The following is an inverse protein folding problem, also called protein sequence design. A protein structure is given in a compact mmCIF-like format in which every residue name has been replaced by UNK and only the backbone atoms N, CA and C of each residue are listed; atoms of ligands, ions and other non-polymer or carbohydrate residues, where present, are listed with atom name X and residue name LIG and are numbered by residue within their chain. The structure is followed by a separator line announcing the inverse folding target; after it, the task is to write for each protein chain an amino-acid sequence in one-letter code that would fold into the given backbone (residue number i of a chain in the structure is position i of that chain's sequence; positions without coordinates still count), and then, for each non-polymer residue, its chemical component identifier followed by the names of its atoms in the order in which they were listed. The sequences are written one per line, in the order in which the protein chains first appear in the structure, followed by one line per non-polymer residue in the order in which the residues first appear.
data_IF_363167415892
#
_entry.id   IF_363167415892
#
_cell.length_a   1.000
_cell.length_b   1.000
_cell.length_c   1.000
_cell.angle_alpha   90.00
_cell.angle_beta   90.00
_cell.angle_gamma   90.00
#
_symmetry.space_group_name_H-M   'P 1'
#
loop_
_entity.id
_entity.type
_entity.pdbx_description
1 polymer ?
#
# COMPACT_ATOMS: atom_id res chain seq x y z
N UNK A 1 -11.32 41.81 -40.57
CA UNK A 1 -10.89 40.98 -41.98
C UNK A 1 -10.34 39.72 -41.85
N UNK A 2 -11.21 38.85 -42.54
CA UNK A 2 -11.28 38.30 -43.28
C UNK A 2 -10.80 36.57 -43.84
N UNK A 3 -10.75 36.19 -44.03
CA UNK A 3 -11.98 34.93 -44.31
C UNK A 3 -10.99 33.52 -44.43
N UNK A 4 -12.08 32.46 -43.91
CA UNK A 4 -12.74 31.82 -44.48
C UNK A 4 -12.13 30.99 -45.59
N UNK A 5 -13.03 29.59 -45.69
CA UNK A 5 -13.42 28.48 -46.24
C UNK A 5 -12.39 27.18 -46.25
N UNK A 6 -13.09 26.31 -45.45
CA UNK A 6 -13.98 25.33 -46.18
C UNK A 6 -13.64 24.01 -47.15
N UNK A 7 -13.21 23.14 -47.00
CA UNK A 7 -13.06 22.24 -47.70
C UNK A 7 -13.31 20.78 -47.37
N UNK A 8 -14.80 20.90 -47.77
CA UNK A 8 -15.92 19.22 -47.70
C UNK A 8 -15.00 17.77 -48.81
N UNK A 9 -15.12 17.16 -47.99
CA UNK A 9 -14.65 15.59 -48.48
C UNK A 9 -15.86 14.41 -47.89
N UNK A 10 -16.81 14.01 -48.64
CA UNK A 10 -17.75 13.19 -47.85
C UNK A 10 -16.93 12.02 -49.37
N UNK A 11 -17.27 10.79 -48.81
CA UNK A 11 -17.25 9.10 -49.66
C UNK A 11 -18.28 8.54 -48.83
N UNK A 12 -18.98 8.23 -48.52
CA UNK A 12 -20.03 7.64 -49.15
C UNK A 12 -19.87 5.55 -48.83
N UNK A 13 -20.64 5.41 -48.05
CA UNK A 13 -21.74 4.12 -48.25
C UNK A 13 -21.23 3.22 -48.63
N UNK A 14 -21.27 1.21 -48.42
CA UNK A 14 -21.82 0.78 -48.43
C UNK A 14 -22.75 -0.13 -47.97
N UNK A 15 -23.86 0.02 -48.08
CA UNK A 15 -24.47 -1.04 -46.83
C UNK A 15 -24.73 -2.44 -47.81
N UNK A 16 -24.77 -3.62 -46.85
CA UNK A 16 -25.10 -4.71 -47.99
C UNK A 16 -26.25 -5.25 -46.22
N UNK A 17 -27.46 -4.95 -46.59
CA UNK A 17 -28.57 -5.46 -45.73
C UNK A 17 -29.07 -6.89 -46.43
N UNK A 18 -28.84 -8.22 -45.02
CA UNK A 18 -28.72 -9.92 -45.59
C UNK A 18 -30.44 -10.17 -44.41
N UNK A 19 -31.09 -9.93 -44.87
CA UNK A 19 -32.30 -10.16 -43.53
C UNK A 19 -32.22 -12.00 -43.88
N UNK A 20 -32.47 -12.65 -42.91
CA UNK A 20 -32.56 -14.35 -43.04
C UNK A 20 -33.80 -14.06 -41.88
N UNK A 21 -34.85 -14.61 -42.07
CA UNK A 21 -36.00 -14.54 -40.72
C UNK A 21 -36.05 -16.14 -40.75
N UNK A 22 -36.19 -16.88 -39.64
CA UNK A 22 -37.24 -17.51 -39.20
C UNK A 22 -36.76 -18.16 -37.94
N UNK A 23 -37.75 -17.80 -36.60
CA UNK A 23 -38.77 -18.70 -36.35
C UNK A 23 -38.08 -19.70 -35.22
N UNK A 24 -38.04 -19.21 -33.68
CA UNK A 24 -38.02 -20.71 -32.69
C UNK A 24 -37.86 -20.54 -31.65
N UNK A 25 -38.86 -19.80 -30.43
CA UNK A 25 -38.70 -19.78 -29.14
C UNK A 25 -38.15 -21.13 -28.56
N UNK A 26 -37.12 -20.59 -27.54
CA UNK A 26 -36.72 -21.19 -26.64
C UNK A 26 -35.95 -19.93 -25.67
N UNK A 27 -36.60 -20.45 -24.56
CA UNK A 27 -35.52 -19.32 -23.08
C UNK A 27 -34.34 -19.41 -23.35
N UNK A 28 -33.83 -18.45 -23.96
CA UNK A 28 -32.51 -18.04 -23.50
C UNK A 28 -31.89 -17.81 -22.00
N UNK A 29 -31.71 -18.65 -21.21
CA UNK A 29 -30.76 -18.50 -19.93
C UNK A 29 -29.49 -17.73 -20.33
N UNK A 30 -29.49 -16.40 -20.17
CA UNK A 30 -28.19 -15.82 -19.78
C UNK A 30 -27.12 -15.93 -19.21
N UNK A 31 -26.12 -16.81 -19.84
CA UNK A 31 -24.99 -17.33 -19.27
C UNK A 31 -24.11 -16.10 -19.26
N UNK A 32 -23.54 -15.33 -18.25
CA UNK A 32 -22.64 -14.19 -18.05
C UNK A 32 -21.31 -14.78 -18.43
N UNK A 33 -20.40 -14.30 -19.26
CA UNK A 33 -19.50 -14.65 -20.18
C UNK A 33 -18.12 -14.90 -18.57
N UNK A 34 -17.79 -16.21 -18.30
CA UNK A 34 -16.87 -16.29 -17.08
C UNK A 34 -15.25 -15.43 -17.87
N UNK A 35 -15.04 -14.72 -17.44
CA UNK A 35 -13.93 -13.84 -17.33
C UNK A 35 -12.75 -15.09 -17.56
N UNK A 36 -11.91 -15.90 -18.25
CA UNK A 36 -11.50 -16.99 -17.95
C UNK A 36 -9.87 -16.04 -17.44
N UNK A 37 -9.72 -15.95 -16.25
CA UNK A 37 -8.68 -15.83 -15.40
C UNK A 37 -7.47 -16.45 -16.08
N UNK A 38 -6.41 -15.76 -16.79
CA UNK A 38 -5.30 -15.86 -16.71
C UNK A 38 -4.64 -16.49 -15.86
N UNK A 39 -3.77 -17.36 -15.95
CA UNK A 39 -2.73 -17.75 -14.92
C UNK A 39 -2.00 -16.74 -14.78
N UNK A 40 -2.06 -16.72 -13.20
CA UNK A 40 -1.28 -15.42 -12.58
C UNK A 40 0.34 -16.65 -12.72
N UNK A 41 1.85 -16.36 -13.22
CA UNK A 41 2.53 -16.77 -13.34
C UNK A 41 3.05 -16.38 -12.01
N UNK A 42 3.14 -17.10 -11.19
CA UNK A 42 3.98 -17.14 -10.02
C UNK A 42 5.42 -17.06 -10.46
N UNK A 43 5.69 -16.09 -10.58
CA UNK A 43 7.03 -15.53 -9.79
C UNK A 43 7.94 -16.00 -8.51
N UNK A 44 8.35 -17.24 -8.63
CA UNK A 44 9.15 -17.85 -7.54
C UNK A 44 10.73 -16.75 -7.47
N UNK A 45 10.59 -15.91 -6.76
CA UNK A 45 12.51 -15.16 -7.02
C UNK A 45 12.56 -16.52 -6.60
N UNK A 46 13.97 -16.70 -7.32
CA UNK A 46 15.39 -17.47 -7.20
C UNK A 46 15.65 -17.38 -5.67
N UNK A 47 15.78 -18.63 -4.41
CA UNK A 47 16.08 -18.40 -3.61
C UNK A 47 17.79 -18.15 -3.93
N UNK A 48 18.49 -16.96 -4.05
CA UNK A 48 19.58 -16.62 -4.03
C UNK A 48 20.29 -17.06 -3.06
N UNK A 49 20.87 -18.13 -2.99
CA UNK A 49 22.18 -18.41 -2.03
C UNK A 49 23.72 -17.58 -2.35
N UNK A 50 23.16 -15.98 -2.09
CA UNK A 50 24.25 -15.46 -2.11
C UNK A 50 25.22 -15.20 -0.82
N UNK A 51 26.39 -15.41 -0.55
CA UNK A 51 26.39 -15.12 1.35
C UNK A 51 26.22 -13.92 1.12
N UNK A 52 25.73 -13.90 2.52
CA UNK A 52 25.74 -12.29 2.97
C UNK A 52 26.36 -11.23 3.17
N UNK A 53 25.61 -10.40 2.96
CA UNK A 53 26.10 -9.08 2.40
C UNK A 53 27.18 -8.61 3.63
N UNK A 54 28.07 -7.83 2.98
CA UNK A 54 29.05 -7.20 3.95
C UNK A 54 28.69 -6.12 5.04
N UNK A 55 27.73 -5.48 4.88
CA UNK A 55 27.12 -4.65 5.37
C UNK A 55 25.23 -4.83 4.98
N UNK A 56 24.48 -4.21 6.29
CA UNK A 56 23.40 -4.05 5.45
C UNK A 56 22.70 -2.59 5.88
N UNK A 57 22.05 -1.80 4.70
CA UNK A 57 22.24 -0.58 4.93
C UNK A 57 20.35 -0.67 5.13
N UNK A 58 19.83 0.50 6.03
CA UNK A 58 18.67 0.64 7.05
C UNK A 58 18.17 1.83 7.13
N UNK A 59 16.97 2.39 6.03
CA UNK A 59 16.29 3.39 6.37
C UNK A 59 14.90 3.63 7.65
N UNK A 60 15.25 4.26 8.23
CA UNK A 60 14.41 4.82 9.24
C UNK A 60 14.00 5.76 9.67
N UNK A 61 13.37 6.48 9.49
CA UNK A 61 13.20 7.72 10.32
C UNK A 61 13.77 8.12 12.40
N UNK A 62 13.97 8.97 12.18
CA UNK A 62 14.83 9.65 13.38
C UNK A 62 14.71 8.59 14.36
N UNK A 63 12.98 8.59 15.03
CA UNK A 63 12.52 7.85 16.17
C UNK A 63 13.37 6.58 16.27
N UNK A 64 12.77 6.28 14.92
CA UNK A 64 12.85 4.39 15.38
C UNK A 64 14.23 4.42 15.07
N UNK A 65 15.24 4.96 14.44
CA UNK A 65 16.66 4.75 14.19
C UNK A 65 17.52 4.68 15.85
N UNK A 66 17.00 6.00 16.49
CA UNK A 66 17.55 5.60 18.03
C UNK A 66 16.68 4.26 18.26
N UNK A 67 15.90 3.78 18.56
CA UNK A 67 15.22 2.75 19.19
C UNK A 67 16.06 1.58 18.21
N UNK A 68 16.52 1.74 17.57
CA UNK A 68 17.22 0.37 16.69
C UNK A 68 19.00 0.09 16.64
N UNK A 69 18.96 1.48 17.82
CA UNK A 69 20.77 1.57 18.07
C UNK A 69 21.21 0.48 19.32
N UNK A 70 20.21 0.29 20.04
CA UNK A 70 20.97 -1.03 20.75
C UNK A 70 20.66 -2.44 20.48
N UNK A 71 19.64 -2.59 19.34
CA UNK A 71 19.42 -3.91 18.50
C UNK A 71 20.99 -3.80 17.18
N UNK A 72 20.95 -3.10 16.72
CA UNK A 72 22.21 -3.02 16.18
C UNK A 72 23.48 -3.36 16.61
N UNK A 73 24.14 -3.06 17.43
CA UNK A 73 25.04 -3.97 17.70
C UNK A 73 24.59 -5.58 18.00
N UNK A 74 24.26 -5.38 19.01
CA UNK A 74 23.89 -6.78 18.95
C UNK A 74 23.86 -7.94 17.66
N UNK A 75 22.98 -7.20 16.92
CA UNK A 75 22.73 -7.96 15.54
C UNK A 75 24.36 -8.13 14.46
N UNK A 76 25.12 -6.95 15.00
CA UNK A 76 26.28 -6.77 13.91
C UNK A 76 27.22 -8.26 14.72
N UNK A 77 26.92 -7.64 16.08
CA UNK A 77 27.82 -9.25 17.21
C UNK A 77 27.62 -10.76 16.78
N UNK A 78 26.34 -10.63 16.45
CA UNK A 78 25.55 -12.12 16.57
C UNK A 78 26.33 -13.00 14.73
N UNK A 79 25.77 -11.91 13.91
CA UNK A 79 25.73 -12.00 12.44
C UNK A 79 27.14 -12.35 11.58
N UNK A 80 28.09 -11.14 12.36
CA UNK A 80 29.22 -10.59 11.64
C UNK A 80 28.91 -9.82 10.28
N UNK A 81 28.09 -9.03 10.37
CA UNK A 81 27.34 -8.17 9.39
C UNK A 81 27.07 -6.55 10.06
N UNK A 82 27.94 -5.55 9.31
CA UNK A 82 27.96 -4.15 9.63
C UNK A 82 26.45 -3.45 9.32
N UNK A 83 25.93 -2.90 10.12
CA UNK A 83 24.47 -2.02 10.19
C UNK A 83 24.64 -1.11 10.34
N UNK A 84 24.77 -0.45 8.83
CA UNK A 84 24.54 1.39 8.77
C UNK A 84 22.67 1.53 8.62
N UNK A 85 22.50 2.51 10.26
CA UNK A 85 21.44 3.20 10.05
C UNK A 85 21.03 4.28 9.20
N UNK A 86 20.54 4.82 8.23
CA UNK A 86 20.59 6.15 7.65
C UNK A 86 19.06 6.85 7.70
N UNK A 87 19.22 7.96 8.33
CA UNK A 87 17.69 8.43 8.64
C UNK A 87 17.56 9.41 7.75
N UNK A 88 15.81 8.71 7.45
CA UNK A 88 15.11 9.14 6.69
C UNK A 88 13.94 10.10 6.59
N UNK A 89 13.61 10.94 6.02
CA UNK A 89 12.61 11.34 6.15
C UNK A 89 10.96 10.30 5.84
N UNK A 90 10.26 10.27 7.04
CA UNK A 90 9.09 9.05 6.80
C UNK A 90 8.14 9.41 5.42
N UNK A 91 7.74 11.03 5.36
CA UNK A 91 6.94 11.57 4.20
C UNK A 91 7.47 11.07 2.95
N UNK A 92 8.97 11.08 2.97
CA UNK A 92 9.47 11.03 1.62
C UNK A 92 10.25 9.16 0.84
N UNK A 93 9.85 8.46 1.82
CA UNK A 93 10.44 6.97 2.18
C UNK A 93 9.95 6.36 1.07
N UNK A 94 9.03 6.48 0.67
CA UNK A 94 8.18 5.14 -0.37
C UNK A 94 8.84 5.66 -1.86
N UNK A 95 8.46 7.31 -1.80
CA UNK A 95 9.07 7.58 -3.43
C UNK A 95 10.71 7.63 -3.51
N UNK A 96 11.51 7.65 -2.63
CA UNK A 96 12.80 7.57 -2.43
C UNK A 96 13.06 5.76 -3.08
N UNK A 97 12.78 5.13 -2.36
CA UNK A 97 13.06 3.68 -2.09
C UNK A 97 12.32 3.50 -3.78
N UNK A 98 11.55 3.64 -4.14
CA UNK A 98 10.72 3.46 -5.26
C UNK A 98 12.09 3.98 -6.84
N UNK A 99 12.59 4.95 -6.25
CA UNK A 99 13.35 5.51 -7.36
C UNK A 99 14.78 4.90 -7.02
N UNK A 100 14.95 5.04 -5.70
CA UNK A 100 16.66 4.38 -5.54
C UNK A 100 16.72 2.75 -5.37
N UNK A 101 15.68 1.97 -5.34
CA UNK A 101 15.30 0.71 -5.46
C UNK A 101 15.94 -0.02 -7.21
N UNK A 102 15.54 0.56 -8.11
CA UNK A 102 15.74 0.10 -9.16
C UNK A 102 16.91 0.52 -9.88
N UNK A 103 17.43 1.58 -9.44
CA UNK A 103 18.98 1.86 -9.69
C UNK A 103 20.13 1.07 -8.44
N UNK A 104 19.77 0.82 -7.94
CA UNK A 104 20.78 -0.56 -6.90
C UNK A 104 21.09 0.92 -6.11
N UNK A 105 20.72 1.64 -5.78
CA UNK A 105 21.38 2.85 -4.71
C UNK A 105 20.34 2.56 -3.64
N UNK A 106 19.54 1.66 -3.69
CA UNK A 106 17.96 2.09 -2.46
C UNK A 106 18.59 1.17 -1.11
N UNK A 107 18.04 1.06 -0.09
CA UNK A 107 18.72 0.07 1.44
C UNK A 107 18.23 -1.06 0.87
N UNK A 108 18.77 -1.90 1.87
CA UNK A 108 18.30 -3.44 2.16
C UNK A 108 17.07 -3.82 2.83
N UNK A 109 16.93 -2.73 3.97
CA UNK A 109 15.62 -2.65 4.58
C UNK A 109 15.25 -1.03 4.80
N UNK A 110 13.78 -1.21 4.88
CA UNK A 110 13.30 0.60 5.07
C UNK A 110 11.99 0.04 6.13
N UNK A 111 11.70 1.13 7.12
CA UNK A 111 10.80 1.00 7.99
C UNK A 111 9.79 2.06 7.21
N UNK A 112 8.30 1.56 7.43
CA UNK A 112 7.26 1.91 6.47
C UNK A 112 6.28 1.82 6.73
N UNK A 113 4.88 2.43 7.35
CA UNK A 113 3.69 1.60 7.55
C UNK A 113 3.22 0.76 5.55
N UNK A 114 1.57 0.13 6.18
CA UNK A 114 1.83 -1.17 5.75
C UNK A 114 0.92 -0.53 4.20
N UNK A 115 0.57 0.77 4.18
CA UNK A 115 -0.46 1.02 2.87
C UNK A 115 0.50 1.21 1.87
N UNK A 116 2.05 1.53 2.00
CA UNK A 116 2.40 0.95 0.88
C UNK A 116 2.86 -0.33 0.12
N UNK A 117 2.68 -0.89 0.65
CA UNK A 117 3.37 -2.21 0.36
C UNK A 117 3.15 -2.87 -0.89
N UNK A 118 1.52 -2.72 -1.35
CA UNK A 118 0.76 -3.05 -2.73
C UNK A 118 1.94 -2.24 -4.02
N UNK A 119 2.42 -0.95 -3.92
CA UNK A 119 2.97 -0.14 -4.52
C UNK A 119 4.48 -0.66 -4.64
N UNK A 120 5.24 -1.03 -3.97
CA UNK A 120 6.65 -1.20 -3.62
C UNK A 120 6.71 -2.62 -4.09
N UNK A 121 5.51 -3.78 -3.52
CA UNK A 121 5.46 -5.30 -4.66
C UNK A 121 5.37 -4.93 -5.69
N UNK A 122 4.50 -4.19 -6.40
CA UNK A 122 3.83 -4.57 -7.57
C UNK A 122 5.26 -3.85 -8.63
N UNK A 123 6.47 -2.46 -7.83
CA UNK A 123 7.05 -2.31 -8.68
C UNK A 123 8.92 -2.97 -8.54
N UNK A 124 8.25 -4.18 -8.12
CA UNK A 124 9.77 -5.17 -7.87
C UNK A 124 10.66 -4.74 -6.84
N UNK A 125 10.78 -3.58 -5.92
CA UNK A 125 11.25 -2.74 -4.79
C UNK A 125 11.55 -3.90 -4.15
N UNK A 126 10.56 -4.61 -3.32
CA UNK A 126 11.32 -5.29 -2.30
C UNK A 126 10.44 -6.82 -2.66
N UNK A 127 11.23 -7.97 -1.93
CA UNK A 127 11.26 -9.42 -2.83
C UNK A 127 10.22 -10.24 -1.24
N UNK A 128 9.21 -10.78 -1.87
CA UNK A 128 8.46 -11.60 -0.69
C UNK A 128 9.43 -12.15 0.66
N UNK A 129 8.91 -12.00 1.96
CA UNK A 129 10.01 -12.52 3.00
C UNK A 129 9.59 -14.09 3.60
N UNK A 130 9.70 -15.12 4.35
CA UNK A 130 9.43 -15.85 4.71
C UNK A 130 9.67 -15.90 6.42
N UNK A 131 8.51 -15.88 7.00
CA UNK A 131 8.49 -15.19 8.64
C UNK A 131 8.95 -16.57 9.31
N UNK A 132 8.86 -17.41 8.71
CA UNK A 132 9.33 -19.04 9.68
C UNK A 132 8.00 -19.10 11.00
N UNK A 133 8.84 -19.60 12.00
CA UNK A 133 8.61 -19.79 13.43
C UNK A 133 8.15 -18.81 13.77
N UNK A 134 8.47 -17.36 13.41
CA UNK A 134 7.68 -16.14 14.32
C UNK A 134 6.64 -15.73 13.94
N UNK A 135 6.02 -16.06 12.81
CA UNK A 135 4.73 -15.77 12.12
C UNK A 135 3.66 -16.07 13.35
N UNK A 136 3.87 -17.30 14.20
CA UNK A 136 2.70 -17.58 15.42
C UNK A 136 2.62 -16.41 16.58
N UNK A 137 4.06 -15.66 16.40
CA UNK A 137 4.19 -14.59 17.35
C UNK A 137 3.71 -13.08 17.28
N UNK A 138 3.14 -13.10 15.47
CA UNK A 138 2.50 -11.93 15.13
C UNK A 138 0.93 -12.12 15.06
N UNK A 139 0.59 -10.68 15.34
CA UNK A 139 -1.10 -10.65 14.86
C UNK A 139 -1.53 -10.94 13.18
N UNK A 140 -2.54 -11.51 13.04
CA UNK A 140 -2.97 -11.69 11.93
C UNK A 140 -3.05 -10.26 11.23
N UNK A 141 -3.97 -9.81 11.78
CA UNK A 141 -4.08 -8.28 11.15
C UNK A 141 -2.80 -7.87 10.50
N UNK A 142 -1.58 -7.75 11.10
CA UNK A 142 -0.48 -7.68 11.08
C UNK A 142 0.40 -7.67 9.93
N UNK A 143 0.22 -9.30 9.59
CA UNK A 143 0.54 -10.23 8.67
C UNK A 143 0.23 -9.79 7.42
N UNK A 144 -1.27 -9.68 7.79
CA UNK A 144 -2.72 -9.30 6.22
C UNK A 144 -1.93 -7.81 5.73
N UNK A 145 -1.42 -7.04 6.62
CA UNK A 145 -1.42 -5.72 6.09
C UNK A 145 -0.25 -5.44 5.35
N UNK A 146 1.30 -6.70 5.54
CA UNK A 146 2.54 -6.24 5.04
C UNK A 146 1.99 -7.48 3.73
N UNK A 147 0.96 -8.11 3.34
CA UNK A 147 0.60 -9.42 2.52
C UNK A 147 -0.12 -8.40 1.50
N UNK A 148 0.41 -9.23 0.09
CA UNK A 148 -0.34 -8.71 -1.53
C UNK A 148 0.45 -9.63 -2.55
N UNK A 149 -0.98 -9.82 -2.68
CA UNK A 149 -1.02 -11.33 -4.21
C UNK A 149 -0.84 -12.84 -3.52
N UNK A 150 -0.71 -12.75 -2.14
CA UNK A 150 -0.46 -14.01 -1.39
C UNK A 150 0.61 -14.02 -0.72
N UNK A 151 1.50 -13.01 -1.48
CA UNK A 151 3.04 -13.28 -0.37
C UNK A 151 2.97 -12.21 0.67
N UNK A 152 3.64 -12.78 1.71
CA UNK A 152 4.33 -11.60 2.87
C UNK A 152 5.58 -10.67 2.24
N UNK A 153 6.02 -8.98 2.37
CA UNK A 153 6.38 -8.68 1.86
C UNK A 153 7.44 -7.69 3.38
N UNK A 154 7.00 -7.59 4.14
CA UNK A 154 7.30 -7.14 5.67
C UNK A 154 7.29 -7.98 6.67
N UNK A 155 7.98 -7.02 7.37
CA UNK A 155 8.13 -8.06 9.00
C UNK A 155 7.13 -6.93 9.71
N UNK A 156 5.92 -6.87 10.26
CA UNK A 156 5.47 -5.57 11.40
C UNK A 156 5.56 -6.27 12.68
N UNK A 157 6.63 -4.48 13.11
CA UNK A 157 7.04 -4.23 14.48
C UNK A 157 6.07 -4.19 15.27
N UNK A 158 4.47 -3.42 14.79
CA UNK A 158 4.10 -2.20 15.75
C UNK A 158 3.06 -2.73 15.05
N UNK A 159 1.54 -2.82 15.92
CA UNK A 159 0.07 -2.43 15.43
C UNK A 159 -0.29 -1.53 16.08
N UNK A 160 -0.60 -0.31 15.06
CA UNK A 160 -1.39 0.94 15.54
C UNK A 160 -2.58 0.90 14.66
N UNK A 161 -3.69 1.38 15.86
CA UNK A 161 -4.86 2.13 15.29
C UNK A 161 -5.43 3.48 15.62
N UNK A 162 -5.64 4.02 14.46
CA UNK A 162 -6.29 5.23 14.41
C UNK A 162 -7.77 5.41 15.52
N UNK A 163 -7.77 5.91 16.60
CA UNK A 163 -8.52 6.18 17.53
C UNK A 163 -9.08 7.84 17.60
N UNK A 164 -10.56 7.91 17.88
CA UNK A 164 -10.92 9.47 18.51
C UNK A 164 -10.75 9.38 20.15
N UNK A 165 -10.23 10.57 20.22
CA UNK A 165 -10.43 10.84 21.67
C UNK A 165 -11.40 11.97 21.64
N UNK A 166 -12.35 11.97 22.96
CA UNK A 166 -12.67 13.26 23.17
C UNK A 166 -12.71 13.49 24.67
N UNK A 167 -13.10 14.49 25.29
CA UNK A 167 -12.73 15.15 26.71
C UNK A 167 -14.48 14.30 27.22
N UNK A 168 -14.15 13.72 28.54
CA UNK A 168 -15.57 13.45 28.99
C UNK A 168 -16.13 14.72 29.98
N UNK A 169 -15.28 15.47 29.96
CA UNK A 169 -16.01 16.69 31.06
C UNK A 169 -17.24 17.77 29.93
N UNK A 170 -16.43 17.67 28.33
CA UNK A 170 -17.14 18.51 27.41
C UNK A 170 -18.01 17.38 27.18
N UNK A 171 -17.88 16.22 26.72
CA UNK A 171 -18.77 14.87 26.06
C UNK A 171 -19.81 14.13 27.06
N UNK A 172 -20.90 13.82 27.00
CA UNK A 172 -21.57 13.14 27.91
C UNK A 172 -21.88 11.86 26.83
N UNK A 173 -20.91 10.71 27.38
CA UNK A 173 -21.11 9.70 26.21
C UNK A 173 -19.86 9.33 25.39
N UNK A 174 -20.22 8.18 24.67
CA UNK A 174 -19.03 7.83 23.76
C UNK A 174 -19.82 8.14 22.53
N UNK A 175 -19.61 9.07 21.81
CA UNK A 175 -20.42 9.46 20.29
C UNK A 175 -19.93 8.15 19.46
N UNK A 176 -20.99 7.38 18.93
CA UNK A 176 -21.01 6.39 18.08
C UNK A 176 -21.14 6.75 16.43
N UNK A 177 -21.25 7.63 16.34
CA UNK A 177 -22.02 8.12 15.01
C UNK A 177 -20.83 9.50 14.60
N UNK A 178 -21.15 9.84 13.02
CA UNK A 178 -20.61 11.59 13.10
C UNK A 178 -21.92 12.44 13.21
N UNK A 179 -23.23 12.15 13.37
CA UNK A 179 -23.81 13.11 14.05
C UNK A 179 -23.86 13.34 14.79
N UNK A 180 -23.36 12.35 15.96
CA UNK A 180 -23.44 12.53 17.61
C UNK A 180 -22.11 12.96 17.90
N UNK A 181 -20.90 13.21 16.92
CA UNK A 181 -20.00 14.00 17.07
C UNK A 181 -20.01 15.50 16.88
N UNK A 182 -20.92 15.64 15.79
CA UNK A 182 -21.55 16.83 15.48
C UNK A 182 -22.13 17.65 16.62
N UNK A 183 -23.18 16.64 17.25
CA UNK A 183 -24.18 17.22 18.38
C UNK A 183 -23.23 17.16 19.44
N UNK A 184 -22.45 16.30 19.88
CA UNK A 184 -21.67 17.08 21.12
C UNK A 184 -20.87 18.00 20.71
N UNK A 185 -19.88 18.39 19.73
CA UNK A 185 -19.59 19.59 19.26
C UNK A 185 -19.91 20.55 19.36
N UNK A 186 -21.59 20.85 18.93
CA UNK A 186 -21.95 21.82 18.93
C UNK A 186 -23.17 22.27 20.42
N UNK A 187 -23.13 21.21 20.84
CA UNK A 187 -23.19 21.23 22.60
C UNK A 187 -21.92 21.76 23.66
N UNK A 188 -21.18 21.53 23.04
CA UNK A 188 -19.74 22.02 23.89
C UNK A 188 -19.54 23.59 23.22
N UNK A 189 -20.16 24.28 22.50
CA UNK A 189 -19.58 25.50 21.93
C UNK A 189 -18.19 25.40 21.38
N UNK A 190 -17.80 24.73 20.99
CA UNK A 190 -16.00 24.57 20.27
C UNK A 190 -15.82 25.15 18.90
N UNK A 191 -15.77 25.74 18.45
CA UNK A 191 -15.46 26.36 16.87
C UNK A 191 -14.92 25.35 16.24
N UNK A 192 -13.64 24.58 16.99
CA UNK A 192 -12.66 23.86 16.12
C UNK A 192 -12.99 22.08 17.23
N UNK A 193 -13.68 21.48 17.07
CA UNK A 193 -14.77 20.00 17.83
C UNK A 193 -13.66 18.96 17.57
N UNK A 194 -13.38 18.89 16.24
CA UNK A 194 -12.34 17.36 15.79
C UNK A 194 -11.11 18.08 15.21
N UNK A 195 -10.15 17.78 15.47
CA UNK A 195 -8.50 17.68 15.38
C UNK A 195 -8.09 16.66 14.94
N UNK A 196 -7.55 16.79 13.62
CA UNK A 196 -6.37 15.71 13.18
C UNK A 196 -5.10 16.53 13.65
N UNK A 197 -3.94 15.58 14.13
CA UNK A 197 -2.66 15.53 14.01
C UNK A 197 -2.24 16.45 12.85
N UNK A 198 -1.71 17.15 12.57
CA UNK A 198 -0.98 17.60 11.23
C UNK A 198 -0.32 16.64 11.05
N UNK A 199 -0.25 15.92 9.50
CA UNK A 199 0.27 14.80 9.57
C UNK A 199 1.73 14.64 9.62
N UNK A 200 2.27 14.75 10.33
CA UNK A 200 3.34 14.49 11.09
C UNK A 200 3.56 13.10 12.00
N UNK A 201 3.67 12.12 11.53
CA UNK A 201 3.50 10.21 12.04
C UNK A 201 3.83 10.79 13.20
N UNK A 202 3.00 10.48 14.10
CA UNK A 202 3.33 10.14 16.00
C UNK A 202 4.11 9.44 16.22
#
# INVERSE_FOLDING_TARGET
MNNSRLRFGAILLILSMVLVACGGSSEDTVEEPVAEEAPAETLAAPATTSPPPEKLVVWAEEKVAVALDPLVGAYEQAAGVDVEVVIYDFGSIKDDVLTAGPAGEGPDLFISPHDIVGEVATNGVVAPIDLGSIQSDIFDVGIAGFSFGGEVYGFPYATEAIAMYYNSDLVDGVPSTWEEVKAACDAAGTELCVGAPGGGGG
#
